data_IF_353925415936
#
_entry.id   IF_353925415936
#
_cell.length_a   1.000
_cell.length_b   1.000
_cell.length_c   1.000
_cell.angle_alpha   90.00
_cell.angle_beta   90.00
_cell.angle_gamma   90.00
#
_symmetry.space_group_name_H-M   'P 1'
#
loop_
_entity.id
_entity.type
_entity.pdbx_description
1 polymer ?
#
# COMPACT_ATOMS: atom_id res chain seq x y z
N UNK A 1 13.26 2.56 -7.81
CA UNK A 1 12.87 2.20 -6.89
C UNK A 1 13.32 2.76 -5.22
N UNK A 2 12.89 3.96 -5.29
CA UNK A 2 13.23 4.78 -3.89
C UNK A 2 11.69 5.11 -2.97
N UNK A 3 11.09 4.51 -3.76
CA UNK A 3 9.73 5.52 -2.48
C UNK A 3 9.54 4.94 -1.56
N UNK A 4 9.58 3.93 -1.42
CA UNK A 4 9.35 2.24 -0.25
C UNK A 4 10.04 3.40 0.80
N UNK A 5 11.00 3.19 0.66
CA UNK A 5 12.02 4.34 1.92
C UNK A 5 11.10 5.37 2.36
N UNK A 6 10.86 6.15 1.60
CA UNK A 6 10.90 7.53 1.69
C UNK A 6 9.45 7.29 2.92
N UNK A 7 8.42 7.12 2.26
CA UNK A 7 7.35 6.96 3.32
C UNK A 7 7.59 5.99 4.36
N UNK A 8 8.38 5.29 4.09
CA UNK A 8 9.01 4.27 6.16
C UNK A 8 9.83 5.82 6.50
N UNK A 9 10.51 6.20 6.39
CA UNK A 9 11.53 7.08 7.21
C UNK A 9 10.12 8.37 7.70
N UNK A 10 9.49 8.60 6.84
CA UNK A 10 8.32 10.04 7.19
C UNK A 10 7.54 9.44 8.30
N UNK A 11 7.09 8.29 8.01
CA UNK A 11 5.61 7.62 9.46
C UNK A 11 6.42 7.02 10.23
N UNK A 12 7.68 7.00 10.35
CA UNK A 12 8.86 5.96 10.82
C UNK A 12 9.35 7.32 12.36
N UNK A 13 9.57 8.53 11.82
CA UNK A 13 10.14 10.09 12.14
C UNK A 13 8.35 10.37 13.13
N UNK A 14 7.43 10.12 12.73
CA UNK A 14 6.45 10.67 13.41
C UNK A 14 5.21 10.01 14.52
N UNK A 15 5.76 8.19 14.04
CA UNK A 15 4.89 7.50 14.90
C UNK A 15 5.90 6.75 16.30
N UNK A 16 7.43 6.90 15.67
CA UNK A 16 8.44 6.35 16.66
C UNK A 16 8.37 6.49 18.05
N UNK A 17 7.81 5.13 18.82
CA UNK A 17 7.33 5.16 20.37
C UNK A 17 6.11 5.69 20.40
N UNK A 18 4.87 5.57 19.65
CA UNK A 18 3.89 5.15 19.52
C UNK A 18 3.18 3.91 19.29
N UNK A 19 3.86 3.67 18.14
CA UNK A 19 3.92 2.12 17.48
C UNK A 19 5.01 1.36 17.04
N UNK A 20 4.63 0.33 17.18
CA UNK A 20 5.79 -0.90 16.75
C UNK A 20 6.13 -0.49 15.49
N UNK A 21 7.61 -0.73 15.21
CA UNK A 21 7.92 -0.72 13.65
C UNK A 21 7.49 -1.75 12.65
N UNK A 22 6.69 -3.02 12.85
CA UNK A 22 5.84 -3.44 12.10
C UNK A 22 4.72 -2.98 11.28
N UNK A 23 3.95 -2.29 12.57
CA UNK A 23 2.79 -1.34 11.81
C UNK A 23 3.25 -0.21 11.15
N UNK A 24 4.37 0.47 11.58
CA UNK A 24 4.81 1.78 11.09
C UNK A 24 5.26 0.97 9.18
N UNK A 25 6.21 0.40 9.52
CA UNK A 25 6.21 -0.74 7.75
C UNK A 25 4.78 -0.84 7.12
N UNK A 26 3.85 -1.81 7.84
CA UNK A 26 2.83 -2.05 7.17
C UNK A 26 1.79 -0.90 6.44
N UNK A 27 1.98 0.26 7.94
CA UNK A 27 1.33 1.50 6.76
C UNK A 27 1.97 2.58 5.85
N UNK A 28 2.97 2.02 5.50
CA UNK A 28 3.86 2.63 4.44
C UNK A 28 3.56 1.98 3.51
N UNK A 29 3.44 0.23 3.44
CA UNK A 29 3.03 0.02 2.07
C UNK A 29 2.04 0.61 1.78
N UNK A 30 0.55 1.07 2.71
CA UNK A 30 -0.40 1.38 1.60
C UNK A 30 -0.51 2.63 1.27
N UNK A 31 0.47 3.90 2.21
CA UNK A 31 0.35 4.86 2.14
C UNK A 31 1.30 5.35 0.49
N UNK A 32 2.78 4.69 0.40
CA UNK A 32 3.58 4.45 -0.99
C UNK A 32 2.62 3.75 -2.10
N UNK A 33 1.59 2.69 -1.78
CA UNK A 33 0.83 2.40 -3.15
C UNK A 33 0.09 3.17 -3.38
N UNK A 34 -0.61 3.77 -2.31
CA UNK A 34 -1.62 5.07 -2.62
C UNK A 34 -1.29 6.37 -3.42
N UNK A 35 -0.13 6.75 -3.29
CA UNK A 35 0.55 7.77 -3.46
C UNK A 35 1.30 7.36 -5.06
N UNK A 36 1.25 5.67 -5.11
CA UNK A 36 2.03 5.85 -6.64
C UNK A 36 1.09 5.74 -7.76
N UNK A 37 -0.28 5.40 -7.37
CA UNK A 37 -1.39 5.41 -8.33
C UNK A 37 -2.05 6.55 -8.41
N UNK A 38 -1.90 7.62 -7.08
CA UNK A 38 -2.19 8.93 -7.95
C UNK A 38 -1.36 9.99 -8.51
N UNK A 39 -0.17 9.43 -8.89
CA UNK A 39 0.31 10.45 -9.30
C UNK A 39 -0.74 10.35 -11.32
N UNK A 40 0.16 11.84 -11.45
CA UNK A 40 -0.37 12.28 -12.69
C UNK A 40 0.04 11.64 -14.38
N UNK A 41 0.80 10.47 -13.75
CA UNK A 41 1.18 9.43 -15.04
C UNK A 41 1.90 8.69 -14.56
N UNK A 42 1.27 7.66 -14.73
CA UNK A 42 1.71 6.27 -13.95
C UNK A 42 2.29 5.03 -15.18
N UNK A 43 3.10 4.50 -15.02
CA UNK A 43 3.62 3.24 -16.37
C UNK A 43 2.86 2.08 -15.79
N UNK A 44 3.09 1.25 -16.67
CA UNK A 44 2.34 -0.60 -16.27
C UNK A 44 3.36 -1.47 -15.56
N UNK A 45 4.80 -0.71 -15.53
CA UNK A 45 5.53 -1.18 -14.34
C UNK A 45 5.57 -0.92 -13.00
N UNK A 46 5.24 0.36 -12.92
CA UNK A 46 4.19 1.12 -11.27
C UNK A 46 3.21 0.44 -10.58
N UNK A 47 2.55 0.14 -11.93
CA UNK A 47 1.23 -0.84 -11.51
C UNK A 47 1.39 -1.83 -11.21
N UNK A 48 2.13 -2.66 -12.02
CA UNK A 48 2.82 -3.99 -11.12
C UNK A 48 3.66 -3.81 -9.76
N UNK A 49 4.00 -2.91 -9.88
CA UNK A 49 4.83 -2.75 -8.62
C UNK A 49 3.96 -2.36 -7.22
N UNK A 50 2.77 -1.40 -7.68
CA UNK A 50 1.68 -1.03 -6.74
C UNK A 50 0.87 -2.90 -6.73
N UNK A 51 0.52 -3.72 -7.75
CA UNK A 51 -0.06 -4.89 -7.32
C UNK A 51 0.77 -5.56 -5.94
N UNK A 52 2.36 -5.69 -6.32
CA UNK A 52 2.92 -6.32 -5.47
C UNK A 52 2.95 -5.86 -3.32
N UNK A 53 2.42 -4.13 -3.74
CA UNK A 53 2.62 -3.64 -2.55
C UNK A 53 1.36 -3.79 -1.90
N UNK A 54 0.27 -3.74 -2.73
CA UNK A 54 -1.55 -4.18 -1.67
C UNK A 54 -1.21 -5.43 -1.72
N UNK A 55 -0.81 -6.17 -2.53
CA UNK A 55 -0.72 -7.82 -2.23
C UNK A 55 -0.03 -7.94 -0.27
N UNK A 56 1.22 -7.28 -0.46
CA UNK A 56 1.66 -7.44 0.41
C UNK A 56 0.97 -6.85 1.60
N UNK A 57 0.56 -5.75 1.93
CA UNK A 57 -0.62 -5.06 2.39
C UNK A 57 -1.58 -5.99 3.11
N UNK A 58 -2.48 -6.62 2.25
CA UNK A 58 -3.53 -6.88 2.52
C UNK A 58 -3.13 -8.45 3.32
N UNK A 59 -2.01 -9.42 2.61
CA UNK A 59 -1.19 -10.67 3.53
C UNK A 59 -1.16 -10.15 4.69
N UNK A 60 -0.33 -8.94 5.21
CA UNK A 60 -0.06 -8.46 6.51
C UNK A 60 -0.77 -8.47 7.31
N UNK A 61 -2.08 -7.81 6.67
CA UNK A 61 -3.84 -7.55 7.41
C UNK A 61 -3.76 -8.62 8.47
N UNK A 62 -4.12 -9.76 7.91
CA UNK A 62 -4.47 -11.31 8.59
C UNK A 62 -3.22 -11.50 9.68
N UNK A 63 -1.95 -11.12 8.98
CA UNK A 63 -0.87 -11.60 10.16
C UNK A 63 -0.61 -10.58 11.32
N UNK A 64 -0.92 -9.16 11.02
CA UNK A 64 -1.03 -8.25 11.70
C UNK A 64 -2.28 -8.24 12.85
N UNK A 65 -2.95 -8.31 12.13
CA UNK A 65 -4.16 -7.82 13.34
C UNK A 65 -5.55 -9.03 13.40
N UNK A 66 -4.88 -10.20 12.85
CA UNK A 66 -5.75 -11.67 12.53
C UNK A 66 -7.06 -11.94 11.55
N UNK A 67 -7.59 -12.85 11.60
CA UNK A 67 -8.56 -13.41 10.30
C UNK A 67 -9.80 -12.42 10.36
N UNK A 68 -10.29 -11.87 11.48
CA UNK A 68 -11.64 -11.45 11.36
C UNK A 68 -11.13 -9.49 10.73
N UNK A 69 -10.17 -9.48 10.74
CA UNK A 69 -9.69 -7.98 10.11
C UNK A 69 -9.38 -8.00 8.70
N UNK A 70 -9.81 -9.49 8.07
CA UNK A 70 -9.86 -9.60 6.34
C UNK A 70 -11.13 -9.20 6.41
N UNK A 71 -11.85 -8.04 6.27
CA UNK A 71 -12.85 -7.43 5.90
C UNK A 71 -13.01 -7.40 4.31
N UNK A 72 -14.28 -7.65 3.52
CA UNK A 72 -14.49 -6.92 2.13
C UNK A 72 -13.71 -5.64 2.13
N UNK A 73 -13.49 -4.75 2.41
CA UNK A 73 -12.77 -3.70 2.19
C UNK A 73 -11.41 -3.94 2.13
N UNK A 74 -11.05 -5.00 2.99
CA UNK A 74 -9.37 -5.10 2.60
C UNK A 74 -9.25 -5.95 1.62
N UNK A 75 -10.00 -6.92 1.58
CA UNK A 75 -9.78 -7.88 -0.05
C UNK A 75 -10.05 -6.59 -0.98
N UNK A 76 -10.97 -5.75 -0.99
CA UNK A 76 -11.11 -4.70 -2.15
C UNK A 76 -9.80 -3.99 -2.48
N UNK A 77 -8.59 -3.65 -1.44
CA UNK A 77 -7.60 -3.03 -1.99
C UNK A 77 -6.56 -3.78 -2.80
N UNK A 78 -6.94 -5.45 -3.20
CA UNK A 78 -6.25 -5.86 -4.29
C UNK A 78 -6.24 -5.36 -6.03
N UNK A 79 -7.90 -4.68 -5.88
CA UNK A 79 -8.71 -4.29 -6.81
C UNK A 79 -8.28 -2.44 -7.35
N UNK A 80 -7.40 -1.98 -6.38
CA UNK A 80 -6.90 -0.73 -6.68
C UNK A 80 -6.68 -0.31 -8.07
N UNK A 81 -5.62 -0.87 -8.44
CA UNK A 81 -4.81 -1.08 -9.72
C UNK A 81 -5.51 -0.99 -10.90
N UNK A 82 -6.76 -2.03 -11.02
CA UNK A 82 -7.55 -2.58 -12.37
C UNK A 82 -8.72 -1.14 -12.26
N UNK A 83 -8.99 -0.46 -11.26
CA UNK A 83 -9.52 0.69 -11.72
C UNK A 83 -9.01 2.07 -12.08
N UNK A 84 -7.33 1.89 -11.68
CA UNK A 84 -6.70 2.31 -12.56
C UNK A 84 -6.23 2.36 -14.12
N UNK A 85 -6.12 1.51 -14.46
CA UNK A 85 -6.05 0.82 -15.59
C UNK A 85 -7.16 0.86 -16.60
N UNK A 86 -8.35 0.85 -16.15
CA UNK A 86 -9.84 1.21 -16.42
C UNK A 86 -9.50 2.53 -16.98
N UNK A 87 -9.54 3.64 -15.77
CA UNK A 87 -9.38 5.08 -15.92
C UNK A 87 -8.27 5.71 -17.13
N UNK A 88 -7.11 4.61 -17.56
CA UNK A 88 -6.41 5.13 -18.60
C UNK A 88 -6.93 4.76 -20.39
N UNK A 89 -7.72 3.95 -20.37
CA UNK A 89 -8.55 3.57 -21.12
C UNK A 89 -9.72 4.39 -21.68
N UNK A 90 -9.87 5.62 -21.44
CA UNK A 90 -11.30 6.32 -22.04
C UNK A 90 -9.85 7.73 -22.07
#
# INVERSE_FOLDING_TARGET
MNGRRGFYTMLHNALRGILPDKFIQHLSLFSNSVFMILQDTIFPDDISSVEKMLTEFVIKIEILFGHEAMTFNVHQMLHLTLSVRDLDTL
#
